data_IF_039914010796
#
_entry.id   IF_039914010796
#
_cell.length_a   1.000
_cell.length_b   1.000
_cell.length_c   1.000
_cell.angle_alpha   90.00
_cell.angle_beta   90.00
_cell.angle_gamma   90.00
#
_symmetry.space_group_name_H-M   'P 1'
#
loop_
_entity.id
_entity.type
_entity.pdbx_description
1 polymer ?
#
# COMPACT_ATOMS: atom_id res chain seq x y z
N UNK A 1 -13.80 10.19 13.49
CA UNK A 1 -14.58 8.81 13.07
C UNK A 1 -13.97 8.01 11.80
N UNK A 2 -13.04 6.63 11.96
CA UNK A 2 -12.81 5.89 11.18
C UNK A 2 -13.31 5.96 9.81
N UNK A 3 -13.06 6.65 8.76
CA UNK A 3 -13.79 6.41 7.64
C UNK A 3 -13.67 4.85 6.81
N UNK A 4 -14.70 3.97 6.68
CA UNK A 4 -14.85 2.61 6.26
C UNK A 4 -13.49 2.75 5.41
N UNK A 5 -12.57 2.69 5.34
CA UNK A 5 -11.44 2.12 4.24
C UNK A 5 -11.61 1.02 3.39
N UNK A 6 -12.01 0.72 2.18
CA UNK A 6 -12.02 -0.45 1.71
C UNK A 6 -10.97 -1.26 1.73
N UNK A 7 -11.00 -1.98 2.16
CA UNK A 7 -9.62 -2.93 2.41
C UNK A 7 -9.01 -3.40 1.67
N UNK A 8 -7.48 -3.21 0.79
CA UNK A 8 -6.96 -3.11 0.04
C UNK A 8 -6.11 -5.29 -0.11
N UNK A 9 -6.13 -5.37 -0.94
CA UNK A 9 -5.58 -6.74 -1.09
C UNK A 9 -3.81 -7.11 -1.75
N UNK A 10 -2.77 -7.58 -1.25
CA UNK A 10 -1.89 -7.86 -1.81
C UNK A 10 -2.20 -8.80 -3.06
N UNK A 11 -0.65 -7.95 -3.81
CA UNK A 11 -0.59 -8.30 -5.42
C UNK A 11 0.38 -9.68 -5.74
N UNK A 12 0.67 -10.10 -4.01
CA UNK A 12 1.72 -11.34 -4.36
C UNK A 12 1.20 -12.05 -3.64
N UNK A 13 0.20 -12.22 -2.38
CA UNK A 13 -0.39 -13.01 -1.60
C UNK A 13 -1.37 -13.65 -1.30
N UNK A 14 -2.53 -12.24 -2.21
CA UNK A 14 -4.03 -12.06 -1.71
C UNK A 14 -4.76 -11.88 -0.33
N UNK A 15 -3.45 -11.50 0.43
CA UNK A 15 -4.14 -11.50 1.88
C UNK A 15 -4.41 -9.99 1.95
N UNK A 16 -5.55 -9.69 2.60
CA UNK A 16 -6.22 -8.18 2.97
C UNK A 16 -4.97 -7.55 4.11
N UNK A 17 -5.03 -6.42 3.65
CA UNK A 17 -4.33 -5.58 4.83
C UNK A 17 -4.81 -4.20 4.87
N UNK A 18 -4.83 -3.51 6.02
CA UNK A 18 -5.46 -1.96 6.38
C UNK A 18 -4.45 -1.13 6.06
N UNK A 19 -5.03 -0.17 5.51
CA UNK A 19 -4.14 1.35 5.13
C UNK A 19 -4.90 2.17 6.20
N UNK A 20 -3.91 2.94 7.00
CA UNK A 20 -4.27 4.00 7.79
C UNK A 20 -4.84 4.69 6.97
N UNK A 21 -6.06 5.59 7.98
CA UNK A 21 -6.22 6.88 7.62
C UNK A 21 -5.83 7.97 7.02
N UNK A 22 -4.64 8.35 7.61
CA UNK A 22 -3.11 9.21 7.55
C UNK A 22 -2.49 8.80 5.67
N UNK A 23 -3.28 8.40 5.35
CA UNK A 23 -2.55 8.29 4.30
C UNK A 23 -2.14 9.37 3.12
N UNK A 24 -0.51 9.12 2.50
CA UNK A 24 -0.44 10.16 1.49
C UNK A 24 -0.09 9.28 0.20
N UNK A 25 -0.21 10.20 -0.70
CA UNK A 25 -0.35 9.47 -2.25
C UNK A 25 1.34 9.04 -2.51
N UNK A 26 1.68 7.83 -3.10
CA UNK A 26 2.83 7.36 -3.05
C UNK A 26 3.53 6.75 -1.55
N UNK A 27 2.39 6.89 -0.67
CA UNK A 27 2.84 6.04 0.91
C UNK A 27 3.43 4.43 0.62
N UNK A 28 4.53 4.17 1.40
CA UNK A 28 4.95 2.72 1.02
C UNK A 28 4.35 2.27 2.28
N UNK A 29 3.62 0.87 2.35
CA UNK A 29 3.05 -0.06 3.18
C UNK A 29 3.58 -1.24 3.19
N UNK A 30 3.90 -2.21 3.80
CA UNK A 30 4.47 -3.45 3.72
C UNK A 30 2.92 -4.61 4.05
N UNK A 31 2.80 -5.39 3.35
CA UNK A 31 2.08 -6.59 3.87
C UNK A 31 2.07 -6.98 4.48
N UNK A 32 1.60 -7.24 6.03
CA UNK A 32 2.13 -8.40 7.52
C UNK A 32 2.30 -9.65 7.28
N UNK A 33 1.35 -10.06 5.65
CA UNK A 33 1.79 -11.51 5.73
C UNK A 33 2.87 -11.95 5.20
N UNK A 34 3.05 -11.44 3.73
CA UNK A 34 4.48 -11.63 2.98
C UNK A 34 5.41 -10.88 2.77
N UNK A 35 5.27 -9.78 3.76
CA UNK A 35 6.47 -8.58 3.52
C UNK A 35 6.47 -8.12 2.86
N UNK A 36 6.23 -7.76 1.32
CA UNK A 36 5.79 -7.28 0.00
C UNK A 36 5.95 -5.69 0.46
N UNK A 37 6.30 -5.13 -0.04
CA UNK A 37 6.19 -4.03 0.25
C UNK A 37 5.26 -3.13 -0.94
N UNK A 38 4.17 -2.27 -1.10
CA UNK A 38 3.28 -1.32 -2.02
C UNK A 38 2.91 -0.44 -1.67
N UNK A 39 2.93 0.46 -2.89
CA UNK A 39 2.48 1.59 -2.99
C UNK A 39 1.06 2.36 -3.18
N UNK A 40 0.96 3.28 -2.11
CA UNK A 40 -0.52 3.28 -2.57
C UNK A 40 -0.80 4.60 -3.17
N UNK A 41 -1.20 4.32 -4.59
CA UNK A 41 -1.23 5.09 -5.86
C UNK A 41 -2.50 6.03 -5.70
N UNK A 42 -3.32 5.22 -5.14
CA UNK A 42 -4.74 6.02 -4.88
C UNK A 42 -5.87 5.59 -4.04
N UNK A 43 -6.73 6.62 -3.35
CA UNK A 43 -7.72 6.22 -2.04
C UNK A 43 -8.86 6.41 -2.50
N UNK A 44 -9.94 6.02 -2.50
CA UNK A 44 -11.35 6.85 -2.49
C UNK A 44 -12.19 5.89 -1.16
N UNK A 45 -13.05 6.77 -0.76
CA UNK A 45 -14.40 6.56 -0.31
C UNK A 45 -14.73 4.87 -0.01
N UNK A 46 -14.49 4.63 -1.40
CA UNK A 46 -15.24 3.03 -2.19
C UNK A 46 -13.96 1.77 -2.46
N UNK A 47 -12.48 2.32 -2.67
CA UNK A 47 -11.81 1.29 -3.10
C UNK A 47 -10.31 2.17 -2.72
N UNK A 48 -9.56 1.37 -2.45
CA UNK A 48 -8.14 1.52 -2.15
C UNK A 48 -7.43 0.69 -3.46
N UNK A 49 -6.35 1.31 -4.17
CA UNK A 49 -5.13 1.35 -4.90
C UNK A 49 -4.21 1.41 -4.85
N UNK A 50 -3.08 -0.06 -4.97
CA UNK A 50 -1.83 -0.22 -4.92
C UNK A 50 -1.26 -0.82 -5.71
N UNK A 51 -0.06 -0.33 -6.00
CA UNK A 51 1.01 -0.68 -6.73
C UNK A 51 2.17 -1.16 -5.89
N UNK A 52 3.39 -2.64 -6.91
CA UNK A 52 4.06 -2.98 -6.00
C UNK A 52 4.87 -1.71 -6.04
N UNK A 53 5.67 -1.38 -4.82
CA UNK A 53 6.71 -0.38 -4.30
C UNK A 53 8.17 -0.90 -5.36
N UNK A 54 8.12 0.06 -6.04
CA UNK A 54 9.45 -0.12 -6.73
C UNK A 54 10.77 -0.17 -5.83
N UNK A 55 11.52 -1.79 -6.68
CA UNK A 55 12.49 -1.87 -5.77
C UNK A 55 13.70 -0.45 -5.87
N UNK A 56 14.41 -0.64 -4.77
CA UNK A 56 15.34 0.61 -4.70
C UNK A 56 16.28 0.17 -5.37
N UNK A 57 16.63 1.01 -6.25
CA UNK A 57 18.02 0.69 -7.63
C UNK A 57 18.78 1.10 -6.27
N UNK A 58 20.51 0.60 -6.33
CA UNK A 58 21.22 0.65 -5.65
C UNK A 58 22.08 2.02 -5.86
N UNK A 59 21.30 3.43 -6.39
CA UNK A 59 21.79 4.12 -6.70
C UNK A 59 21.25 5.74 -5.76
N UNK A 60 20.09 4.58 -4.94
CA UNK A 60 19.09 5.54 -4.32
C UNK A 60 20.43 6.30 -3.45
N UNK A 61 21.30 7.27 -3.54
CA UNK A 61 22.38 7.65 -2.64
C UNK A 61 23.65 8.01 -3.58
N UNK A 62 23.84 8.72 -4.51
CA UNK A 62 25.06 9.87 -4.56
C UNK A 62 24.96 11.11 -4.31
#
# INVERSE_FOLDING_TARGET
MPATISVPQCLVCDTDFEIQDDWERGEITACGACGQEHEVVEKSDAAVRVALAPEVEEDWGE
#
